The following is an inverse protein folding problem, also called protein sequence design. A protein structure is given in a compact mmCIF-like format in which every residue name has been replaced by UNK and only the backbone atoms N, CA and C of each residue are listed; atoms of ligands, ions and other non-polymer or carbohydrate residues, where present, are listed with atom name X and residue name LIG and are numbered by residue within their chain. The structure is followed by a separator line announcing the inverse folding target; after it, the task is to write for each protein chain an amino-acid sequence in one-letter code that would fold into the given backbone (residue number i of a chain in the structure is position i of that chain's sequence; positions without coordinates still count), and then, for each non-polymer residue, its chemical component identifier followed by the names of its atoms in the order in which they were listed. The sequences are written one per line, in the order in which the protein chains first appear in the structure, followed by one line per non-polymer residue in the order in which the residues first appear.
data_IF_520463123795
#
_entry.id   IF_520463123795
#
_cell.length_a   1.000
_cell.length_b   1.000
_cell.length_c   1.000
_cell.angle_alpha   90.00
_cell.angle_beta   90.00
_cell.angle_gamma   90.00
#
_symmetry.space_group_name_H-M   'P 1'
#
loop_
_entity.id
_entity.type
_entity.pdbx_description
1 polymer ?
#
# COMPACT_ATOMS: atom_id res chain seq x y z
N UNK A 1 62.09 105.87 -82.59
CA UNK A 1 61.78 104.10 -83.08
C UNK A 1 62.25 103.26 -82.02
N UNK A 2 61.31 102.13 -81.60
CA UNK A 2 61.65 101.47 -80.22
C UNK A 2 62.25 101.38 -79.13
N UNK A 3 61.47 101.69 -78.36
CA UNK A 3 61.22 100.79 -77.09
C UNK A 3 61.91 100.19 -76.06
N UNK A 4 61.67 100.88 -74.67
CA UNK A 4 61.62 100.23 -73.87
C UNK A 4 62.80 99.46 -73.25
N UNK A 5 63.17 99.34 -71.70
CA UNK A 5 62.29 100.19 -70.48
C UNK A 5 63.38 100.35 -69.45
N UNK A 6 63.27 101.29 -68.88
CA UNK A 6 64.23 101.75 -67.41
C UNK A 6 63.28 100.74 -65.97
N UNK A 7 63.95 100.16 -65.04
CA UNK A 7 63.32 100.03 -63.91
C UNK A 7 64.19 98.90 -62.80
N UNK A 8 64.94 100.01 -61.77
CA UNK A 8 65.12 100.27 -60.78
C UNK A 8 65.38 99.35 -59.54
N UNK A 9 66.12 99.84 -58.77
CA UNK A 9 66.56 99.10 -57.19
C UNK A 9 65.59 99.07 -56.51
N UNK A 10 65.80 98.10 -55.24
CA UNK A 10 64.70 97.30 -54.66
C UNK A 10 63.69 98.29 -53.25
N UNK A 11 63.05 96.96 -52.71
CA UNK A 11 63.81 96.88 -51.37
C UNK A 11 62.51 95.40 -50.70
N UNK A 12 63.27 94.72 -49.55
CA UNK A 12 62.87 93.79 -49.47
C UNK A 12 61.53 93.86 -48.56
N UNK A 13 60.12 94.59 -48.62
CA UNK A 13 59.24 94.58 -47.41
C UNK A 13 58.29 93.46 -48.12
N UNK A 14 58.35 93.16 -49.33
CA UNK A 14 56.88 92.21 -49.54
C UNK A 14 57.18 90.49 -49.00
N UNK A 15 58.11 90.17 -48.90
CA UNK A 15 58.15 88.88 -48.69
C UNK A 15 57.90 87.95 -47.24
N UNK A 16 57.91 88.92 -45.82
CA UNK A 16 57.49 88.83 -45.02
C UNK A 16 56.23 88.56 -44.36
N UNK A 17 55.71 89.00 -45.36
CA UNK A 17 54.13 89.28 -45.33
C UNK A 17 53.02 87.98 -45.62
N UNK A 18 53.52 87.37 -46.29
CA UNK A 18 53.30 85.94 -46.83
C UNK A 18 53.36 84.59 -46.33
N UNK A 19 54.49 84.76 -45.45
CA UNK A 19 55.33 83.93 -44.29
C UNK A 19 54.29 84.01 -43.22
N UNK A 20 53.95 84.89 -42.59
CA UNK A 20 53.52 85.39 -41.50
C UNK A 20 52.21 84.71 -41.60
N UNK A 21 51.03 84.98 -42.15
CA UNK A 21 49.93 84.77 -42.79
C UNK A 21 49.97 82.56 -43.01
N UNK A 22 50.63 82.57 -43.79
CA UNK A 22 50.87 80.73 -43.84
C UNK A 22 51.26 79.81 -42.44
N UNK A 23 52.17 80.57 -42.05
CA UNK A 23 51.84 79.83 -40.24
C UNK A 23 50.96 80.43 -39.38
N UNK A 24 50.04 81.24 -39.17
CA UNK A 24 48.80 80.89 -38.58
C UNK A 24 47.73 80.48 -39.50
N UNK A 25 47.76 80.13 -40.77
CA UNK A 25 46.70 79.00 -40.74
C UNK A 25 47.13 77.80 -40.77
N UNK A 26 48.71 77.48 -40.76
CA UNK A 26 48.85 75.74 -40.37
C UNK A 26 48.84 75.89 -39.03
N UNK A 27 49.07 76.98 -37.87
CA UNK A 27 48.65 76.75 -36.80
C UNK A 27 46.87 76.47 -36.04
N UNK A 28 46.27 77.27 -37.07
CA UNK A 28 44.65 77.04 -36.78
C UNK A 28 44.26 75.37 -37.49
N UNK A 29 44.89 75.44 -38.01
CA UNK A 29 44.34 73.47 -38.89
C UNK A 29 44.74 72.32 -38.23
N UNK A 30 46.43 72.70 -37.06
CA UNK A 30 46.53 71.45 -36.32
C UNK A 30 46.35 71.70 -34.87
N UNK A 31 45.23 72.54 -34.63
CA UNK A 31 45.26 72.76 -33.22
C UNK A 31 44.31 71.84 -32.34
N UNK A 32 43.31 71.33 -33.27
CA UNK A 32 42.43 70.51 -32.37
C UNK A 32 42.82 68.45 -32.30
N UNK A 33 44.10 68.36 -32.33
CA UNK A 33 44.62 66.71 -32.18
C UNK A 33 45.08 66.98 -30.76
N UNK A 34 45.79 67.94 -30.14
CA UNK A 34 46.33 67.64 -28.64
C UNK A 34 45.90 68.29 -27.76
N UNK A 35 44.01 68.20 -27.60
CA UNK A 35 44.21 68.34 -26.40
C UNK A 35 42.90 66.96 -25.89
N UNK A 36 43.07 65.82 -25.43
CA UNK A 36 42.32 65.49 -24.45
C UNK A 36 42.42 64.27 -23.94
N UNK A 37 43.18 64.10 -23.18
CA UNK A 37 43.25 63.42 -22.00
C UNK A 37 45.08 62.96 -22.33
N UNK A 38 45.96 62.68 -21.17
CA UNK A 38 46.26 61.94 -20.22
C UNK A 38 45.58 60.40 -20.50
N UNK A 39 45.99 59.51 -20.34
CA UNK A 39 45.20 58.24 -19.89
C UNK A 39 45.56 58.00 -18.16
N UNK A 40 44.25 58.69 -17.81
CA UNK A 40 44.40 57.92 -16.15
C UNK A 40 43.29 57.01 -16.19
N UNK A 41 43.30 55.88 -17.43
CA UNK A 41 42.29 54.96 -17.13
C UNK A 41 42.61 53.90 -17.61
N UNK A 42 43.83 53.00 -17.81
CA UNK A 42 44.01 51.62 -17.98
C UNK A 42 43.91 50.83 -16.49
N UNK A 43 44.01 51.50 -15.19
CA UNK A 43 43.36 50.76 -13.93
C UNK A 43 42.00 50.69 -13.43
N UNK A 44 41.24 51.62 -14.14
CA UNK A 44 39.82 51.95 -13.86
C UNK A 44 39.44 50.62 -14.38
N UNK A 45 39.18 51.05 -16.02
CA UNK A 45 38.34 50.22 -16.50
C UNK A 45 39.06 48.37 -16.78
N UNK A 46 40.11 48.32 -15.76
CA UNK A 46 40.52 46.73 -15.63
C UNK A 46 39.72 46.44 -14.18
N UNK A 47 40.19 47.40 -13.19
CA UNK A 47 39.84 46.91 -11.85
C UNK A 47 38.06 47.04 -11.52
N UNK A 48 37.66 47.82 -12.62
CA UNK A 48 36.23 47.91 -12.52
C UNK A 48 36.00 46.09 -13.13
N UNK A 49 36.53 46.22 -14.20
CA UNK A 49 35.84 44.69 -14.51
C UNK A 49 36.34 43.50 -13.53
N UNK A 50 37.99 43.26 -13.19
CA UNK A 50 37.61 42.36 -11.93
C UNK A 50 36.79 42.61 -10.64
N UNK A 51 36.63 44.08 -10.26
CA UNK A 51 35.78 44.13 -9.44
C UNK A 51 33.99 43.69 -9.69
N UNK A 52 33.79 43.56 -11.30
CA UNK A 52 32.46 42.94 -11.43
C UNK A 52 32.68 41.91 -11.59
N UNK A 53 33.38 40.75 -11.62
CA UNK A 53 33.75 39.31 -11.93
C UNK A 53 34.03 38.94 -10.26
N UNK A 54 35.00 39.41 -9.57
CA UNK A 54 34.79 39.28 -8.04
C UNK A 54 33.29 39.07 -7.51
N UNK A 55 32.44 40.23 -7.57
CA UNK A 55 30.94 40.73 -7.35
C UNK A 55 30.48 39.56 -7.95
N UNK A 56 29.89 38.97 -9.40
CA UNK A 56 30.00 37.54 -9.80
C UNK A 56 30.27 36.62 -9.41
N UNK A 57 31.71 36.28 -8.50
CA UNK A 57 31.87 35.40 -8.07
C UNK A 57 31.16 34.92 -6.65
N UNK A 58 31.48 36.06 -6.06
CA UNK A 58 30.90 36.11 -4.36
C UNK A 58 29.53 35.81 -4.45
N UNK A 59 28.48 36.27 -5.89
CA UNK A 59 26.89 36.03 -5.73
C UNK A 59 26.74 34.88 -6.12
N UNK A 60 27.92 34.37 -6.59
CA UNK A 60 27.53 32.34 -6.83
C UNK A 60 27.91 31.66 -5.83
N UNK A 61 29.44 32.08 -4.98
CA UNK A 61 29.74 31.65 -3.90
C UNK A 61 28.31 31.72 -2.81
N UNK A 62 27.62 32.77 -2.30
CA UNK A 62 26.43 32.75 -2.07
C UNK A 62 24.87 32.10 -2.42
N UNK A 63 24.97 31.89 -3.55
CA UNK A 63 24.32 31.09 -4.16
C UNK A 63 23.94 29.65 -4.34
N UNK A 64 25.89 29.45 -4.30
CA UNK A 64 26.08 27.91 -3.82
C UNK A 64 25.81 27.27 -2.32
N UNK A 65 26.25 28.48 -1.35
CA UNK A 65 26.18 28.22 0.08
C UNK A 65 24.82 27.78 0.27
N UNK A 66 23.52 28.57 -0.29
CA UNK A 66 22.25 28.71 -0.02
C UNK A 66 21.44 27.23 -0.86
N UNK A 67 22.14 26.77 -1.98
CA UNK A 67 22.33 25.62 -2.73
C UNK A 67 22.49 24.94 -1.61
N UNK A 68 23.50 24.06 -1.41
CA UNK A 68 24.15 23.03 -0.21
C UNK A 68 23.27 23.04 1.15
N UNK A 69 22.38 24.55 1.72
CA UNK A 69 21.95 24.59 2.90
C UNK A 69 20.03 23.66 2.16
N UNK A 70 19.90 24.05 1.23
CA UNK A 70 18.58 23.79 -0.06
C UNK A 70 18.89 21.94 -0.37
N UNK A 71 19.95 21.79 -0.95
CA UNK A 71 20.49 20.61 -0.77
C UNK A 71 20.29 19.49 0.22
N UNK A 72 20.98 19.77 1.63
CA UNK A 72 20.93 19.30 2.62
C UNK A 72 19.23 19.28 3.87
N UNK A 73 18.90 19.98 3.13
CA UNK A 73 17.32 19.99 3.79
C UNK A 73 16.52 19.05 2.84
N UNK A 74 17.16 19.02 1.65
CA UNK A 74 16.38 17.90 0.64
C UNK A 74 16.49 16.29 1.43
N UNK A 75 17.81 16.34 1.21
CA UNK A 75 18.30 14.62 2.15
C UNK A 75 17.34 14.78 3.13
N UNK A 76 17.25 15.39 3.68
CA UNK A 76 16.88 15.09 5.26
C UNK A 76 15.17 15.07 5.09
N UNK A 77 14.53 15.85 4.06
CA UNK A 77 12.92 15.62 3.66
C UNK A 77 12.56 14.59 2.82
N UNK A 78 13.74 13.67 1.59
CA UNK A 78 13.77 12.76 1.18
C UNK A 78 14.13 11.19 2.49
N UNK A 79 15.05 11.33 3.07
CA UNK A 79 15.10 10.26 4.06
C UNK A 79 13.72 10.06 5.27
N UNK A 80 13.08 11.07 5.68
CA UNK A 80 11.84 11.58 6.14
C UNK A 80 10.95 11.10 5.86
N UNK A 81 10.97 10.87 4.42
CA UNK A 81 9.56 10.62 3.17
C UNK A 81 9.99 8.96 3.14
N UNK A 82 11.24 8.38 3.28
CA UNK A 82 11.90 6.82 2.94
C UNK A 82 11.55 6.17 3.98
N UNK A 83 11.41 6.54 5.34
CA UNK A 83 10.97 6.37 6.45
C UNK A 83 9.41 6.14 6.72
N UNK A 84 8.86 7.35 6.79
CA UNK A 84 7.49 7.36 6.29
C UNK A 84 7.08 6.27 5.92
N UNK A 85 7.80 5.84 4.63
CA UNK A 85 6.87 4.98 3.53
C UNK A 85 7.55 3.67 4.04
N UNK A 86 8.58 3.59 4.40
CA UNK A 86 8.90 2.34 5.28
C UNK A 86 7.85 1.82 6.44
N UNK A 87 7.83 2.79 7.16
CA UNK A 87 6.62 3.00 8.44
C UNK A 87 5.34 2.48 7.96
N UNK A 88 4.67 3.03 6.85
CA UNK A 88 3.67 2.94 6.18
C UNK A 88 3.26 0.94 5.69
N UNK A 89 4.45 0.81 4.96
CA UNK A 89 4.63 -0.37 4.31
C UNK A 89 4.06 -1.59 5.68
N UNK A 90 4.94 -1.33 6.77
CA UNK A 90 5.17 -1.99 7.66
C UNK A 90 3.89 -2.14 8.76
N UNK A 91 2.90 -1.14 9.01
CA UNK A 91 1.34 -0.78 9.66
C UNK A 91 0.73 -1.26 8.11
N UNK A 92 0.46 -1.49 7.05
CA UNK A 92 0.18 -2.34 6.34
C UNK A 92 0.36 -3.86 6.24
N UNK A 93 1.64 -4.21 6.06
CA UNK A 93 1.34 -5.60 6.58
C UNK A 93 1.00 -6.15 7.84
N UNK A 94 0.96 -5.25 8.90
CA UNK A 94 0.38 -5.53 10.20
C UNK A 94 -1.31 -5.99 10.04
N UNK A 95 -1.68 -4.61 10.36
CA UNK A 95 -2.76 -4.45 9.70
C UNK A 95 -3.79 -6.02 8.53
N UNK A 96 -2.54 -6.03 7.32
CA UNK A 96 -2.86 -6.96 6.53
C UNK A 96 -2.99 -8.34 7.23
N UNK A 97 -2.07 -9.02 7.91
CA UNK A 97 -1.51 -10.21 8.45
C UNK A 97 -2.47 -9.90 9.80
N UNK A 98 -3.43 -8.61 10.65
CA UNK A 98 -4.33 -9.25 11.76
C UNK A 98 -5.33 -9.29 10.78
N UNK A 99 -5.44 -9.31 9.24
CA UNK A 99 -7.31 -9.03 8.60
C UNK A 99 -6.90 -10.37 8.45
N UNK A 100 -6.10 -11.28 8.38
CA UNK A 100 -6.32 -12.60 7.62
C UNK A 100 -6.51 -14.20 8.92
N UNK A 101 -6.10 -12.90 10.27
CA UNK A 101 -6.66 -13.80 11.03
C UNK A 101 -8.34 -13.82 11.68
N UNK A 102 -8.88 -14.67 12.01
CA UNK A 102 -10.73 -14.91 12.67
C UNK A 102 -10.26 -13.80 13.73
N UNK A 103 -10.97 -12.76 14.46
CA UNK A 103 -10.95 -11.91 15.45
C UNK A 103 -11.42 -13.09 16.66
N UNK A 104 -11.28 -12.78 17.82
CA UNK A 104 -11.20 -13.67 18.22
C UNK A 104 -12.87 -13.90 19.12
N UNK A 105 -13.98 -12.08 18.85
CA UNK A 105 -15.54 -12.68 18.65
C UNK A 105 -15.79 -13.61 17.62
N UNK A 106 -15.06 -14.10 16.87
CA UNK A 106 -15.59 -15.39 16.05
C UNK A 106 -14.99 -16.57 16.30
N UNK A 107 -13.91 -16.57 16.82
CA UNK A 107 -13.18 -18.15 17.68
C UNK A 107 -13.99 -18.50 18.61
N UNK A 108 -14.51 -17.44 19.47
CA UNK A 108 -15.44 -17.35 20.36
C UNK A 108 -16.72 -17.10 20.67
N UNK A 109 -17.40 -17.13 19.48
CA UNK A 109 -18.52 -17.28 18.93
C UNK A 109 -19.75 -18.28 19.64
N UNK A 110 -20.78 -17.67 20.50
CA UNK A 110 -22.04 -18.61 20.37
C UNK A 110 -22.26 -19.60 19.58
N UNK A 111 -21.80 -19.16 18.06
CA UNK A 111 -21.93 -20.23 17.15
C UNK A 111 -20.75 -21.26 17.17
N UNK A 112 -19.58 -21.16 17.17
CA UNK A 112 -18.42 -22.04 17.25
C UNK A 112 -18.64 -22.87 18.91
N UNK A 113 -19.14 -22.56 19.81
CA UNK A 113 -19.66 -22.93 20.80
C UNK A 113 -20.29 -24.04 20.83
N UNK A 114 -21.81 -23.66 20.37
CA UNK A 114 -22.66 -24.57 19.84
C UNK A 114 -22.77 -25.67 18.64
N UNK A 115 -21.21 -25.23 17.82
CA UNK A 115 -20.80 -26.67 16.93
C UNK A 115 -20.32 -27.63 17.74
N UNK A 116 -19.21 -27.00 18.81
CA UNK A 116 -18.83 -28.10 19.99
C UNK A 116 -19.80 -28.63 20.54
N UNK A 117 -21.01 -28.22 21.12
CA UNK A 117 -21.94 -28.64 21.81
C UNK A 117 -22.70 -29.67 21.02
N UNK A 118 -23.12 -29.52 19.72
CA UNK A 118 -23.72 -30.68 19.05
C UNK A 118 -23.12 -31.62 18.73
N UNK A 119 -21.75 -31.55 18.42
CA UNK A 119 -20.78 -32.60 17.94
C UNK A 119 -20.88 -33.47 19.64
N UNK A 120 -20.92 -33.09 20.85
CA UNK A 120 -20.91 -33.45 21.81
C UNK A 120 -22.20 -34.40 21.98
N UNK A 121 -23.82 -33.67 21.72
CA UNK A 121 -24.60 -34.23 22.01
C UNK A 121 -25.40 -35.43 20.90
N UNK A 122 -24.17 -35.21 19.89
CA UNK A 122 -24.37 -36.50 18.07
C UNK A 122 -24.11 -37.40 18.79
N UNK A 123 -22.69 -37.70 19.50
CA UNK A 123 -22.26 -38.71 20.31
C UNK A 123 -22.85 -39.42 21.06
N UNK A 124 -23.17 -38.34 22.23
CA UNK A 124 -24.02 -38.97 23.32
C UNK A 124 -25.66 -39.50 23.00
N UNK A 125 -25.78 -39.05 21.84
CA UNK A 125 -27.30 -39.66 21.13
C UNK A 125 -26.98 -40.80 20.64
N UNK A 126 -25.96 -41.11 19.79
CA UNK A 126 -25.06 -42.34 19.46
C UNK A 126 -24.82 -43.27 20.46
N UNK A 127 -24.06 -42.98 21.07
CA UNK A 127 -23.89 -43.93 22.41
C UNK A 127 -25.43 -44.70 22.97
N UNK A 128 -26.14 -43.64 23.47
CA UNK A 128 -27.26 -43.81 23.87
C UNK A 128 -27.93 -44.93 23.45
N UNK A 129 -28.90 -44.37 21.45
CA UNK A 129 -29.46 -45.13 20.53
C UNK A 129 -28.49 -46.55 20.86
N UNK A 130 -27.08 -46.59 20.36
CA UNK A 130 -26.27 -47.70 20.63
C UNK A 130 -26.95 -49.04 21.78
N UNK A 131 -26.50 -48.50 22.85
CA UNK A 131 -26.88 -49.35 23.85
C UNK A 131 -28.34 -49.67 23.64
N UNK A 132 -29.61 -48.90 23.55
CA UNK A 132 -30.91 -49.03 23.36
C UNK A 132 -31.33 -49.82 22.46
N UNK A 133 -30.84 -50.07 21.01
CA UNK A 133 -31.18 -50.90 19.85
C UNK A 133 -30.11 -51.92 20.25
N UNK A 134 -29.09 -52.55 20.84
CA UNK A 134 -28.26 -53.52 21.27
C UNK A 134 -29.02 -54.36 22.16
N UNK A 135 -30.14 -53.75 23.17
CA UNK A 135 -31.39 -54.28 24.12
C UNK A 135 -32.72 -54.46 23.49
N UNK A 136 -32.88 -54.15 22.32
CA UNK A 136 -33.93 -55.12 21.90
C UNK A 136 -33.83 -56.09 21.16
N UNK A 137 -34.98 -56.71 21.65
CA UNK A 137 -35.04 -58.33 21.67
C UNK A 137 -36.21 -58.58 20.16
N UNK A 138 -36.70 -57.65 19.81
CA UNK A 138 -37.68 -57.49 18.45
C UNK A 138 -36.86 -56.84 17.37
N UNK A 139 -36.08 -56.80 17.09
CA UNK A 139 -35.94 -56.20 15.97
C UNK A 139 -34.82 -57.36 14.99
N UNK A 140 -34.60 -57.08 13.83
CA UNK A 140 -34.55 -58.22 13.05
C UNK A 140 -33.24 -57.57 12.73
N UNK A 141 -31.89 -58.74 12.26
CA UNK A 141 -31.01 -58.39 11.90
C UNK A 141 -30.35 -58.00 10.92
N UNK A 142 -31.17 -57.46 9.83
CA UNK A 142 -31.53 -56.49 8.77
C UNK A 142 -31.24 -55.13 9.22
N UNK A 143 -32.61 -54.95 10.29
CA UNK A 143 -32.54 -53.32 10.81
C UNK A 143 -31.41 -52.81 11.96
N UNK A 144 -30.72 -53.72 12.45
CA UNK A 144 -29.56 -54.30 13.46
C UNK A 144 -28.63 -53.60 12.42
N UNK A 145 -28.25 -53.92 11.40
CA UNK A 145 -27.42 -53.63 10.19
C UNK A 145 -27.41 -52.14 9.77
N UNK A 146 -28.80 -52.14 9.55
CA UNK A 146 -29.22 -50.82 8.78
C UNK A 146 -29.12 -49.51 9.84
N UNK A 147 -29.08 -49.74 11.02
CA UNK A 147 -29.18 -49.00 12.49
C UNK A 147 -27.28 -48.70 12.31
N UNK A 148 -26.93 -49.38 12.55
CA UNK A 148 -25.22 -49.06 12.53
C UNK A 148 -24.38 -48.65 11.00
N UNK A 149 -25.05 -48.92 9.99
CA UNK A 149 -24.53 -48.27 8.51
C UNK A 149 -25.08 -47.37 8.94
N UNK A 150 -26.15 -46.29 8.96
CA UNK A 150 -26.80 -44.89 9.79
C UNK A 150 -26.07 -44.43 10.75
N UNK A 151 -25.82 -44.64 11.68
CA UNK A 151 -24.94 -44.43 12.65
C UNK A 151 -24.03 -44.26 12.52
N UNK A 152 -23.13 -45.01 12.02
CA UNK A 152 -21.70 -44.92 11.61
C UNK A 152 -21.91 -43.69 10.19
N UNK A 153 -22.51 -43.14 9.69
CA UNK A 153 -22.21 -42.34 8.11
C UNK A 153 -22.82 -40.67 8.84
N UNK A 154 -23.46 -40.49 9.93
CA UNK A 154 -23.51 -39.83 11.01
C UNK A 154 -23.06 -39.04 11.76
N UNK A 155 -22.02 -40.10 11.86
CA UNK A 155 -20.72 -39.85 13.02
C UNK A 155 -19.49 -39.25 11.95
N UNK A 156 -19.37 -39.74 10.96
CA UNK A 156 -18.89 -39.41 9.79
C UNK A 156 -19.30 -38.24 9.57
N UNK A 157 -19.96 -37.86 9.10
CA UNK A 157 -20.71 -36.51 8.63
C UNK A 157 -20.41 -35.53 9.91
N UNK A 158 -20.62 -35.85 11.29
CA UNK A 158 -20.65 -35.10 12.30
C UNK A 158 -18.92 -34.64 12.15
N UNK A 159 -17.99 -35.96 11.58
CA UNK A 159 -16.65 -35.70 11.85
C UNK A 159 -16.35 -34.33 10.89
N UNK A 160 -16.74 -34.15 9.72
CA UNK A 160 -16.45 -33.65 8.49
C UNK A 160 -16.99 -32.33 8.71
N UNK A 161 -18.22 -32.01 9.16
CA UNK A 161 -18.31 -30.87 9.65
C UNK A 161 -17.74 -30.10 10.57
N UNK A 162 -17.66 -30.74 11.84
CA UNK A 162 -16.83 -29.90 12.63
C UNK A 162 -15.30 -29.70 12.17
N UNK A 163 -14.70 -30.64 11.28
CA UNK A 163 -13.31 -30.24 10.68
C UNK A 163 -13.83 -28.95 9.90
N UNK A 164 -14.91 -28.80 9.03
CA UNK A 164 -14.84 -27.81 8.37
C UNK A 164 -15.01 -26.41 9.26
N UNK A 165 -15.50 -26.59 10.40
CA UNK A 165 -15.92 -25.23 11.33
C UNK A 165 -14.43 -24.89 11.75
N UNK A 166 -13.59 -26.00 12.02
CA UNK A 166 -12.22 -25.74 12.59
C UNK A 166 -11.67 -25.14 11.25
N UNK A 167 -11.49 -25.38 10.36
CA UNK A 167 -11.14 -24.74 8.59
C UNK A 167 -11.65 -23.12 8.76
N UNK A 168 -12.55 -23.03 8.60
CA UNK A 168 -13.53 -22.07 8.58
C UNK A 168 -12.67 -20.86 9.48
N UNK A 169 -12.60 -21.42 10.98
CA UNK A 169 -12.15 -20.24 11.96
C UNK A 169 -10.68 -20.30 11.85
N UNK A 170 -9.62 -21.14 11.36
CA UNK A 170 -8.51 -21.09 11.88
C UNK A 170 -8.06 -20.68 10.45
N UNK A 171 -8.83 -20.60 8.95
CA UNK A 171 -7.80 -20.34 8.14
C UNK A 171 -7.50 -18.50 8.16
N UNK A 172 -6.18 -18.40 7.49
CA UNK A 172 -5.69 -17.39 7.64
C UNK A 172 -5.71 -16.13 6.18
N UNK A 173 -6.98 -15.90 5.99
CA UNK A 173 -7.25 -15.75 4.79
C UNK A 173 -8.52 -14.00 4.94
N UNK A 174 -7.98 -13.38 3.88
CA UNK A 174 -9.16 -12.40 4.53
C UNK A 174 -10.32 -12.51 3.48
N UNK A 175 -10.66 -12.92 4.69
CA UNK A 175 -12.56 -13.15 5.26
C UNK A 175 -13.09 -12.77 6.32
N UNK A 176 -14.65 -12.06 5.22
CA UNK A 176 -15.12 -11.03 6.49
C UNK A 176 -15.35 -12.24 7.85
N UNK A 177 -15.70 -11.23 9.29
CA UNK A 177 -15.54 -12.30 10.66
C UNK A 177 -17.35 -13.00 9.60
N UNK A 178 -18.00 -11.75 9.55
CA UNK A 178 -19.67 -12.18 9.40
C UNK A 178 -19.62 -13.27 8.42
N UNK A 179 -19.02 -13.23 7.39
CA UNK A 179 -19.06 -14.55 6.35
C UNK A 179 -18.61 -15.86 6.86
N UNK A 180 -17.49 -16.12 7.92
CA UNK A 180 -17.32 -16.76 8.80
C UNK A 180 -18.27 -17.31 9.89
N UNK A 181 -18.70 -16.54 10.60
CA UNK A 181 -19.99 -16.52 11.45
C UNK A 181 -21.49 -17.03 10.25
N UNK A 182 -21.62 -16.47 9.24
CA UNK A 182 -22.52 -17.26 8.72
C UNK A 182 -22.35 -18.75 8.25
N UNK A 183 -21.16 -19.03 7.79
CA UNK A 183 -20.77 -20.24 7.22
C UNK A 183 -20.42 -21.55 8.60
N UNK A 184 -20.59 -20.63 9.90
CA UNK A 184 -20.52 -22.21 10.91
C UNK A 184 -21.60 -22.18 11.60
N UNK A 185 -22.91 -20.89 11.26
CA UNK A 185 -24.14 -21.28 11.84
C UNK A 185 -25.11 -22.48 10.88
N UNK A 186 -24.06 -21.98 9.09
CA UNK A 186 -25.17 -23.08 8.20
C UNK A 186 -24.31 -24.32 8.68
N UNK A 187 -23.21 -24.43 9.24
CA UNK A 187 -22.55 -25.95 9.73
C UNK A 187 -23.47 -26.55 10.81
N UNK A 188 -23.86 -25.31 11.73
CA UNK A 188 -24.66 -25.88 12.57
C UNK A 188 -26.06 -26.19 12.96
N UNK A 189 -26.82 -25.58 11.55
CA UNK A 189 -27.89 -26.06 11.23
C UNK A 189 -27.51 -27.51 10.74
N UNK A 190 -26.93 -27.77 10.27
CA UNK A 190 -26.68 -29.81 9.52
C UNK A 190 -26.51 -30.42 10.58
N UNK A 191 -25.80 -30.05 11.18
CA UNK A 191 -25.41 -31.05 12.80
C UNK A 191 -26.56 -31.28 13.59
N UNK A 192 -27.58 -30.32 13.96
CA UNK A 192 -29.02 -30.07 14.24
C UNK A 192 -29.89 -31.37 13.79
N UNK A 193 -29.88 -31.18 12.00
CA UNK A 193 -30.32 -31.94 11.73
C UNK A 193 -30.11 -33.09 11.50
N UNK A 194 -28.68 -33.19 11.48
CA UNK A 194 -28.23 -34.95 11.72
C UNK A 194 -28.71 -35.03 13.19
N UNK A 195 -28.46 -34.55 14.10
CA UNK A 195 -28.82 -34.81 15.97
C UNK A 195 -30.56 -35.44 15.42
N UNK A 196 -30.85 -34.75 14.78
CA UNK A 196 -32.51 -34.62 14.82
C UNK A 196 -32.83 -36.13 14.44
N UNK A 197 -32.48 -36.44 13.22
CA UNK A 197 -32.38 -37.49 12.43
C UNK A 197 -32.13 -39.06 12.81
N UNK A 198 -31.18 -38.84 13.76
CA UNK A 198 -30.06 -39.84 14.96
C UNK A 198 -31.50 -40.08 15.91
N UNK A 199 -31.98 -39.08 16.10
CA UNK A 199 -33.20 -38.64 17.37
C UNK A 199 -34.46 -40.20 17.08
N UNK A 200 -34.63 -39.21 16.11
CA UNK A 200 -35.65 -40.06 15.05
C UNK A 200 -36.05 -41.31 14.64
N UNK A 201 -34.59 -41.53 14.06
CA UNK A 201 -34.18 -43.28 13.77
C UNK A 201 -34.26 -44.12 14.71
N UNK A 202 -34.01 -43.61 15.82
CA UNK A 202 -33.90 -44.22 16.77
C UNK A 202 -35.18 -44.79 17.55
N UNK A 203 -36.23 -43.63 17.54
CA UNK A 203 -37.34 -43.68 18.23
C UNK A 203 -38.41 -44.33 17.19
N UNK A 204 -37.82 -44.96 15.62
CA UNK A 204 -38.96 -45.15 14.79
C UNK A 204 -38.49 -46.86 14.83
N UNK A 205 -37.25 -47.21 15.69
CA UNK A 205 -37.06 -48.87 16.04
C UNK A 205 -37.52 -48.85 17.42
N UNK A 206 -37.48 -48.12 17.96
CA UNK A 206 -38.11 -48.23 19.62
C UNK A 206 -39.92 -49.09 19.23
N UNK A 207 -40.70 -48.35 18.25
CA UNK A 207 -41.50 -48.41 17.90
C UNK A 207 -41.97 -49.84 17.33
N UNK A 208 -41.03 -49.88 16.40
CA UNK A 208 -41.19 -51.17 15.81
C UNK A 208 -40.88 -52.60 16.90
N UNK A 209 -40.08 -52.18 17.48
CA UNK A 209 -39.45 -53.31 18.72
C UNK A 209 -40.71 -53.65 19.69
N UNK A 210 -41.27 -52.24 20.36
CA UNK A 210 -42.78 -52.08 20.51
C UNK A 210 -43.79 -53.02 20.15
N UNK A 211 -44.61 -52.59 18.87
CA UNK A 211 -45.48 -53.42 17.94
C UNK A 211 -44.99 -54.78 18.29
N UNK A 212 -43.53 -55.38 17.82
CA UNK A 212 -43.42 -56.74 17.63
C UNK A 212 -43.60 -57.25 19.14
N UNK A 213 -43.14 -57.13 20.00
CA UNK A 213 -43.85 -57.25 21.66
C UNK A 213 -45.09 -57.85 21.39
N UNK A 214 -45.91 -56.15 21.46
CA UNK A 214 -47.19 -56.75 21.90
C UNK A 214 -47.94 -57.40 21.13
N UNK A 215 -47.53 -57.57 19.69
CA UNK A 215 -48.46 -58.78 18.58
C UNK A 215 -47.77 -59.77 19.13
N UNK A 216 -46.67 -60.30 19.43
CA UNK A 216 -46.08 -61.37 20.23
C UNK A 216 -46.92 -61.94 21.47
N UNK A 217 -46.76 -61.27 21.76
CA UNK A 217 -48.04 -61.27 23.51
C UNK A 217 -49.53 -61.89 23.15
N UNK A 218 -49.98 -60.69 22.44
CA UNK A 218 -51.35 -61.06 21.81
C UNK A 218 -51.88 -62.44 20.86
N UNK A 219 -50.34 -62.95 20.35
CA UNK A 219 -50.65 -64.37 19.78
C UNK A 219 -50.48 -65.44 20.27
N UNK A 220 -49.70 -65.09 21.73
CA UNK A 220 -49.36 -66.33 22.67
C UNK A 220 -50.54 -66.23 23.66
N UNK A 221 -51.42 -65.15 24.13
CA UNK A 221 -52.68 -65.30 24.34
C UNK A 221 -54.15 -65.83 23.88
N UNK A 222 -53.85 -65.72 23.04
CA UNK A 222 -55.18 -66.49 22.01
C UNK A 222 -55.07 -68.17 21.38
N UNK A 223 -53.58 -68.85 22.03
CA UNK A 223 -53.42 -69.81 21.94
C UNK A 223 -53.36 -70.86 23.11
N UNK A 224 -53.91 -70.40 24.15
CA UNK A 224 -54.92 -70.27 25.24
C UNK A 224 -55.96 -70.46 25.80
#
# INVERSE_FOLDING_TARGET
MGTHGQGVCPPEFEKTRNIMKKIILIKIILFPILVWGQIPVTDAATNASVGMVNSQLMNINIQLKAMNKNLARLINLLEKNNNLTSKSKDILKEELDAKKSAPTYVTKSTDVEMTISLKDKILEAYRTSRNTVQNFEHLERKELQDFLLYSTDAIIDTKNLFKQCTQIVKTKSIIQPEERLKEVNSINTKLETILDELIDYNNRLEQVNSYRAARKTMINLNKE
#
